data_IF_248623848545
#
_entry.id   IF_248623848545
#
_cell.length_a   1.000
_cell.length_b   1.000
_cell.length_c   1.000
_cell.angle_alpha   90.00
_cell.angle_beta   90.00
_cell.angle_gamma   90.00
#
_symmetry.space_group_name_H-M   'P 1'
#
loop_
_entity.id
_entity.type
_entity.pdbx_description
1 polymer ?
#
# COMPACT_ATOMS: atom_id res chain seq x y z
N UNK A 1 -16.43 -33.56 13.79
CA UNK A 1 -16.43 -33.89 15.18
C UNK A 1 -16.99 -35.85 14.79
N UNK A 2 -16.94 -36.27 15.64
CA UNK A 2 -16.73 -37.92 15.75
C UNK A 2 -17.85 -37.67 17.19
N UNK A 3 -18.56 -38.56 17.31
CA UNK A 3 -19.31 -38.88 18.52
C UNK A 3 -18.91 -40.26 18.95
N UNK A 4 -18.06 -40.53 19.92
CA UNK A 4 -17.83 -41.47 20.15
C UNK A 4 -16.23 -41.95 19.66
N UNK A 5 -15.83 -43.03 20.07
CA UNK A 5 -14.60 -43.82 19.41
C UNK A 5 -14.87 -44.27 18.11
N UNK A 6 -14.11 -44.66 17.18
CA UNK A 6 -14.99 -45.55 15.95
C UNK A 6 -13.30 -46.54 15.77
N UNK A 7 -13.89 -47.64 14.77
CA UNK A 7 -13.37 -49.08 14.56
C UNK A 7 -13.39 -48.91 13.17
N UNK A 8 -12.28 -49.48 12.49
CA UNK A 8 -12.76 -49.99 11.12
C UNK A 8 -13.88 -51.01 10.88
N UNK A 9 -15.00 -50.89 10.18
CA UNK A 9 -15.94 -51.58 9.98
C UNK A 9 -17.19 -50.98 10.92
N UNK A 10 -17.09 -49.72 11.35
CA UNK A 10 -18.14 -49.73 12.04
C UNK A 10 -19.24 -48.69 10.73
N UNK A 11 -20.49 -48.99 10.96
CA UNK A 11 -21.47 -48.28 10.22
C UNK A 11 -21.37 -46.66 10.99
N UNK A 12 -20.96 -45.66 9.97
CA UNK A 12 -21.35 -44.17 10.56
C UNK A 12 -22.12 -43.43 9.58
N UNK A 13 -22.88 -42.52 10.38
CA UNK A 13 -23.88 -42.09 9.20
C UNK A 13 -22.71 -40.36 9.65
N UNK A 14 -22.75 -39.95 7.98
CA UNK A 14 -22.23 -38.49 7.38
C UNK A 14 -23.06 -38.02 7.25
N UNK A 15 -23.15 -36.48 8.41
CA UNK A 15 -24.02 -35.51 8.48
C UNK A 15 -23.06 -34.55 7.73
N UNK A 16 -23.30 -33.74 6.46
CA UNK A 16 -23.48 -32.51 5.85
C UNK A 16 -24.03 -31.49 6.76
N UNK A 17 -23.39 -30.02 7.00
CA UNK A 17 -24.19 -29.38 7.32
C UNK A 17 -24.64 -28.42 6.45
N UNK A 18 -25.85 -28.27 6.43
CA UNK A 18 -26.36 -27.96 4.90
C UNK A 18 -26.20 -26.38 4.71
N UNK A 19 -25.85 -25.34 5.59
CA UNK A 19 -25.36 -24.25 5.45
C UNK A 19 -24.32 -23.78 4.99
N UNK A 20 -23.02 -24.57 5.79
CA UNK A 20 -21.90 -24.85 4.77
C UNK A 20 -22.12 -24.89 3.63
N UNK A 21 -22.58 -26.57 3.43
CA UNK A 21 -22.63 -26.99 1.64
C UNK A 21 -23.22 -26.03 0.77
N UNK A 22 -24.41 -25.09 1.31
CA UNK A 22 -24.70 -23.95 0.45
C UNK A 22 -24.14 -22.82 0.18
N UNK A 23 -23.53 -22.45 1.32
CA UNK A 23 -22.66 -21.15 1.28
C UNK A 23 -21.33 -21.75 0.13
N UNK A 24 -20.81 -23.29 0.04
CA UNK A 24 -20.26 -24.01 -0.90
C UNK A 24 -20.34 -23.87 -2.31
N UNK A 25 -21.76 -24.32 -2.58
CA UNK A 25 -23.01 -24.19 -3.92
C UNK A 25 -22.66 -22.73 -4.21
N UNK A 26 -22.79 -21.76 -3.45
CA UNK A 26 -23.02 -19.94 -4.17
C UNK A 26 -21.76 -20.48 -4.62
N UNK A 27 -20.94 -20.05 -3.89
CA UNK A 27 -19.26 -19.86 -3.99
C UNK A 27 -18.51 -20.79 -5.61
N UNK A 28 -19.19 -21.94 -5.57
CA UNK A 28 -18.77 -22.42 -6.73
C UNK A 28 -19.72 -22.21 -8.20
N UNK A 29 -20.63 -21.64 -7.97
CA UNK A 29 -21.31 -21.29 -8.76
C UNK A 29 -21.08 -19.88 -9.26
N UNK A 30 -20.86 -19.03 -8.41
CA UNK A 30 -19.60 -18.15 -8.71
C UNK A 30 -19.05 -17.86 -9.12
N UNK A 31 -17.93 -18.83 -9.33
CA UNK A 31 -16.93 -19.38 -9.95
C UNK A 31 -16.79 -19.33 -11.67
N UNK A 32 -18.03 -19.96 -12.22
CA UNK A 32 -18.44 -20.28 -13.09
C UNK A 32 -18.96 -18.92 -13.71
N UNK A 33 -19.74 -18.38 -12.99
CA UNK A 33 -20.02 -17.06 -13.20
C UNK A 33 -18.81 -15.95 -13.39
N UNK A 34 -18.17 -15.73 -12.88
CA UNK A 34 -16.66 -14.70 -12.93
C UNK A 34 -16.24 -15.36 -14.69
N UNK A 35 -15.90 -16.84 -14.50
CA UNK A 35 -15.63 -17.31 -15.76
C UNK A 35 -15.95 -16.60 -16.86
N UNK A 36 -17.13 -16.57 -16.82
CA UNK A 36 -18.23 -16.68 -17.86
C UNK A 36 -18.12 -15.15 -18.41
N UNK A 37 -18.12 -14.49 -17.30
CA UNK A 37 -17.36 -12.89 -17.65
C UNK A 37 -16.08 -12.38 -17.75
N UNK A 38 -15.10 -13.44 -17.80
CA UNK A 38 -14.05 -13.10 -17.99
C UNK A 38 -13.72 -13.21 -19.26
N UNK A 39 -14.14 -14.54 -19.54
CA UNK A 39 -14.12 -14.75 -21.13
C UNK A 39 -15.08 -13.85 -21.84
N UNK A 40 -15.91 -13.31 -21.67
CA UNK A 40 -16.78 -12.13 -22.30
C UNK A 40 -15.95 -10.85 -22.65
N UNK A 41 -15.66 -10.46 -21.32
CA UNK A 41 -14.96 -9.27 -21.07
C UNK A 41 -12.90 -9.23 -21.75
N UNK A 42 -12.75 -9.98 -20.90
CA UNK A 42 -10.98 -10.15 -21.58
C UNK A 42 -10.74 -11.14 -22.67
N UNK A 43 -11.93 -11.81 -23.07
CA UNK A 43 -11.56 -12.72 -24.35
C UNK A 43 -11.74 -14.43 -23.88
N UNK A 44 -11.79 -14.89 -25.11
CA UNK A 44 -11.45 -16.43 -25.14
C UNK A 44 -10.78 -17.45 -24.49
N UNK A 45 -9.04 -16.62 -24.29
CA UNK A 45 -8.27 -16.76 -24.21
C UNK A 45 -8.13 -16.89 -22.11
N UNK A 46 -9.03 -16.50 -21.33
CA UNK A 46 -8.96 -16.50 -20.31
C UNK A 46 -9.51 -17.48 -19.56
N UNK A 47 -8.78 -18.74 -19.59
CA UNK A 47 -8.94 -19.88 -18.90
C UNK A 47 -8.70 -20.51 -17.79
N UNK A 48 -9.49 -21.31 -17.45
CA UNK A 48 -9.47 -21.88 -15.85
C UNK A 48 -7.93 -22.24 -15.98
N UNK A 49 -7.16 -21.48 -14.66
CA UNK A 49 -5.92 -22.10 -14.65
C UNK A 49 -5.73 -23.26 -13.29
N UNK A 50 -7.03 -22.80 -12.05
CA UNK A 50 -7.19 -23.26 -10.95
C UNK A 50 -8.33 -22.28 -9.84
N UNK A 51 -8.95 -23.03 -9.31
CA UNK A 51 -10.10 -22.33 -8.21
C UNK A 51 -9.96 -22.69 -7.01
N UNK A 52 -10.18 -21.67 -6.31
CA UNK A 52 -10.46 -22.38 -5.22
C UNK A 52 -11.71 -21.61 -4.30
N UNK A 53 -12.81 -22.57 -3.87
CA UNK A 53 -14.16 -21.99 -3.48
C UNK A 53 -14.43 -22.46 -1.59
N UNK A 54 -14.80 -21.63 -1.00
CA UNK A 54 -15.72 -22.42 0.53
C UNK A 54 -16.91 -20.92 0.75
N UNK A 55 -17.52 -21.58 1.54
CA UNK A 55 -18.76 -20.74 2.18
C UNK A 55 -18.27 -19.26 2.10
N UNK A 56 -18.42 -18.28 1.48
CA UNK A 56 -18.81 -17.11 1.21
C UNK A 56 -17.32 -16.47 0.41
N UNK A 57 -16.62 -17.10 0.22
CA UNK A 57 -15.55 -16.72 -0.42
C UNK A 57 -15.13 -17.64 -2.11
N UNK A 58 -14.27 -17.21 -2.49
CA UNK A 58 -14.41 -17.57 -3.95
C UNK A 58 -12.74 -17.52 -4.76
N UNK A 59 -11.77 -18.08 -4.89
CA UNK A 59 -10.37 -17.17 -6.04
C UNK A 59 -10.37 -18.34 -7.21
N UNK A 60 -10.29 -17.13 -8.30
CA UNK A 60 -10.18 -17.85 -9.53
C UNK A 60 -9.00 -17.52 -10.22
N UNK A 61 -8.20 -18.07 -10.72
CA UNK A 61 -7.09 -17.67 -11.41
C UNK A 61 -6.92 -18.32 -13.19
N UNK A 62 -6.87 -17.71 -13.71
CA UNK A 62 -6.78 -17.17 -14.99
C UNK A 62 -5.94 -17.07 -16.04
N UNK A 63 -5.35 -17.27 -17.01
CA UNK A 63 -4.80 -17.21 -18.50
C UNK A 63 -4.67 -15.33 -18.57
N UNK A 64 -3.87 -14.84 -18.57
CA UNK A 64 -4.29 -13.19 -19.09
C UNK A 64 -2.42 -13.00 -18.97
N UNK A 65 -2.07 -12.23 -19.92
CA UNK A 65 -0.76 -11.42 -20.06
C UNK A 65 -0.52 -9.95 -19.66
N UNK A 66 -1.73 -9.58 -19.27
CA UNK A 66 -1.98 -8.30 -18.73
C UNK A 66 -3.07 -7.75 -17.69
N UNK A 67 -2.50 -7.38 -16.66
CA UNK A 67 -3.70 -6.88 -15.51
C UNK A 67 -4.59 -6.38 -16.05
N UNK A 68 -6.16 -6.73 -15.45
CA UNK A 68 -6.86 -6.02 -15.97
C UNK A 68 -7.18 -4.23 -15.10
N UNK A 69 -7.53 -3.58 -15.76
CA UNK A 69 -7.99 -2.66 -15.34
C UNK A 69 -9.05 -2.19 -14.27
N UNK A 70 -9.43 -0.95 -13.44
CA UNK A 70 -10.31 -0.54 -12.81
C UNK A 70 -11.16 -0.67 -13.18
N UNK A 71 -11.65 -0.10 -14.24
CA UNK A 71 -12.58 0.12 -15.30
C UNK A 71 -13.21 -1.63 -15.59
N UNK A 72 -11.94 -2.13 -16.18
CA UNK A 72 -12.92 -3.65 -16.36
C UNK A 72 -12.92 -4.16 -15.49
N UNK A 73 -12.35 -3.84 -14.11
CA UNK A 73 -12.98 -4.98 -12.76
C UNK A 73 -14.09 -4.95 -12.73
N UNK A 74 -14.39 -3.26 -12.42
CA UNK A 74 -16.13 -2.97 -12.28
C UNK A 74 -16.93 -3.59 -13.68
N UNK A 75 -16.70 -3.59 -14.24
CA UNK A 75 -17.35 -4.27 -15.65
C UNK A 75 -18.04 -5.51 -15.32
N UNK A 76 -16.60 -6.36 -15.02
CA UNK A 76 -16.37 -8.00 -14.70
C UNK A 76 -17.59 -8.00 -13.31
N UNK A 77 -17.79 -6.93 -12.21
CA UNK A 77 -18.30 -6.97 -11.13
C UNK A 77 -19.87 -6.88 -11.71
N UNK A 78 -20.01 -5.66 -12.35
CA UNK A 78 -21.18 -6.21 -12.68
C UNK A 78 -21.31 -6.71 -13.41
N UNK A 79 -21.02 -7.02 -14.60
CA UNK A 79 -21.55 -8.15 -14.89
C UNK A 79 -21.86 -9.62 -14.62
N UNK A 80 -21.08 -9.89 -13.59
CA UNK A 80 -21.20 -11.13 -12.53
C UNK A 80 -22.51 -10.90 -11.80
N UNK A 81 -22.50 -9.16 -10.96
CA UNK A 81 -23.86 -9.09 -10.37
C UNK A 81 -25.57 -9.03 -11.86
N UNK A 82 -25.57 -8.51 -12.51
CA UNK A 82 -26.24 -8.84 -14.16
C UNK A 82 -26.54 -10.53 -13.87
N UNK A 83 -25.55 -11.13 -14.34
CA UNK A 83 -26.07 -12.97 -14.94
C UNK A 83 -26.81 -13.28 -13.24
N UNK A 84 -26.41 -13.12 -11.97
CA UNK A 84 -26.61 -13.17 -10.60
C UNK A 84 -28.51 -12.42 -10.75
N UNK A 85 -28.69 -11.70 -10.85
CA UNK A 85 -29.94 -11.13 -11.14
C UNK A 85 -30.81 -11.24 -12.00
N UNK A 86 -30.25 -11.96 -13.03
CA UNK A 86 -30.93 -12.44 -14.26
C UNK A 86 -31.52 -13.76 -13.93
N UNK A 87 -31.35 -13.98 -13.14
CA UNK A 87 -31.68 -15.61 -12.06
C UNK A 87 -31.47 -16.57 -13.14
N UNK A 88 -30.38 -16.98 -13.79
CA UNK A 88 -30.46 -18.21 -15.15
C UNK A 88 -30.82 -19.65 -14.00
N UNK A 89 -31.25 -20.46 -14.81
CA UNK A 89 -31.24 -21.75 -14.29
C UNK A 89 -29.93 -22.48 -14.29
N UNK A 90 -29.75 -22.92 -13.49
CA UNK A 90 -27.67 -23.98 -13.37
C UNK A 90 -28.68 -25.12 -13.57
N UNK A 91 -28.51 -26.01 -15.04
CA UNK A 91 -28.47 -27.07 -15.61
C UNK A 91 -27.53 -27.85 -15.26
N UNK A 92 -27.49 -29.14 -14.96
CA UNK A 92 -26.66 -30.16 -15.46
C UNK A 92 -27.11 -31.64 -16.13
N UNK A 93 -26.01 -32.12 -17.03
CA UNK A 93 -26.02 -33.39 -18.16
C UNK A 93 -25.23 -33.88 -18.15
N UNK A 94 -25.14 -35.43 -17.55
CA UNK A 94 -24.11 -36.48 -18.16
C UNK A 94 -24.25 -37.05 -19.33
N UNK A 95 -23.47 -36.96 -20.10
CA UNK A 95 -23.54 -37.32 -21.42
C UNK A 95 -21.16 -37.52 -21.86
N UNK A 96 -21.29 -38.77 -23.07
CA UNK A 96 -19.98 -38.88 -23.49
C UNK A 96 -19.23 -37.80 -23.61
N UNK A 97 -17.79 -37.71 -23.61
CA UNK A 97 -16.76 -36.93 -23.33
C UNK A 97 -17.03 -35.83 -24.98
N UNK A 98 -16.58 -36.72 -25.92
CA UNK A 98 -16.72 -36.36 -27.43
C UNK A 98 -18.03 -35.30 -27.45
N UNK A 99 -19.68 -35.82 -27.15
CA UNK A 99 -20.13 -34.76 -27.16
C UNK A 99 -20.57 -33.90 -26.44
N UNK A 100 -20.15 -33.73 -25.50
CA UNK A 100 -19.91 -32.53 -24.66
C UNK A 100 -18.33 -31.95 -25.29
N UNK A 101 -17.12 -31.85 -25.85
CA UNK A 101 -16.50 -31.20 -26.65
C UNK A 101 -17.64 -30.48 -28.06
N UNK A 102 -18.51 -31.54 -28.47
CA UNK A 102 -19.07 -30.83 -29.67
C UNK A 102 -20.00 -29.54 -29.19
N UNK A 103 -20.74 -29.93 -28.51
CA UNK A 103 -21.03 -28.84 -27.94
C UNK A 103 -20.50 -27.52 -27.12
N UNK A 104 -19.18 -27.32 -27.08
CA UNK A 104 -18.49 -26.27 -26.85
C UNK A 104 -18.06 -26.20 -25.58
N UNK A 105 -18.36 -27.30 -24.57
CA UNK A 105 -18.33 -27.46 -22.96
C UNK A 105 -16.67 -27.51 -22.82
N UNK A 106 -16.18 -26.34 -21.73
CA UNK A 106 -15.26 -26.48 -21.75
C UNK A 106 -14.77 -27.40 -20.87
N UNK A 107 -13.42 -27.49 -20.62
CA UNK A 107 -12.74 -28.47 -20.58
C UNK A 107 -11.10 -28.08 -19.20
N UNK A 108 -10.95 -28.12 -18.23
CA UNK A 108 -9.42 -28.15 -17.63
C UNK A 108 -8.59 -28.30 -18.29
N UNK A 109 -7.46 -27.31 -18.75
CA UNK A 109 -6.44 -27.68 -19.63
C UNK A 109 -5.51 -28.80 -18.70
N UNK A 110 -5.07 -29.89 -19.20
CA UNK A 110 -4.29 -31.02 -18.66
C UNK A 110 -4.62 -31.49 -17.89
N UNK A 111 -6.60 -32.05 -17.77
CA UNK A 111 -6.93 -32.93 -17.12
C UNK A 111 -7.27 -34.17 -17.59
N UNK A 112 -7.07 -35.23 -17.26
CA UNK A 112 -8.08 -36.53 -17.67
C UNK A 112 -9.62 -36.51 -17.47
N UNK A 113 -10.80 -36.58 -18.03
CA UNK A 113 -11.93 -36.68 -18.01
C UNK A 113 -12.09 -38.62 -18.24
N UNK A 114 -13.45 -38.67 -17.47
CA UNK A 114 -13.63 -40.07 -17.50
C UNK A 114 -14.61 -40.01 -19.65
N UNK A 115 -15.16 -41.26 -19.64
CA UNK A 115 -16.21 -41.71 -20.74
C UNK A 115 -17.11 -41.05 -20.56
N UNK A 116 -17.61 -41.11 -19.47
CA UNK A 116 -19.32 -40.15 -19.14
C UNK A 116 -18.34 -38.75 -18.47
N UNK A 117 -18.95 -37.61 -19.07
CA UNK A 117 -18.83 -36.20 -18.36
C UNK A 117 -20.11 -35.67 -17.63
N UNK A 118 -19.97 -34.72 -16.37
CA UNK A 118 -21.20 -33.82 -16.31
C UNK A 118 -20.75 -32.16 -16.70
N UNK A 119 -21.71 -31.76 -17.55
CA UNK A 119 -21.76 -30.55 -17.68
C UNK A 119 -22.44 -29.69 -17.45
N UNK A 120 -21.92 -28.67 -16.58
CA UNK A 120 -22.65 -27.85 -16.05
C UNK A 120 -23.04 -26.53 -17.08
N UNK A 121 -24.34 -25.52 -17.06
CA UNK A 121 -24.18 -24.91 -17.93
C UNK A 121 -25.41 -23.77 -16.94
N UNK A 122 -25.07 -22.62 -17.43
CA UNK A 122 -25.52 -20.99 -16.98
C UNK A 122 -25.86 -20.56 -18.18
N UNK A 123 -26.99 -20.02 -18.61
CA UNK A 123 -27.59 -19.82 -19.54
C UNK A 123 -27.27 -20.36 -21.29
N UNK A 124 -27.13 -21.47 -20.98
CA UNK A 124 -26.90 -22.23 -22.01
C UNK A 124 -25.39 -22.27 -22.47
N UNK A 125 -24.92 -21.98 -23.58
CA UNK A 125 -23.47 -21.77 -24.39
C UNK A 125 -22.65 -20.42 -23.47
N UNK A 126 -23.43 -19.91 -22.40
CA UNK A 126 -23.04 -18.23 -22.21
C UNK A 126 -21.53 -19.20 -20.73
N UNK A 127 -22.09 -19.89 -20.40
CA UNK A 127 -20.94 -20.79 -19.02
C UNK A 127 -21.75 -22.34 -19.36
N UNK A 128 -20.40 -23.03 -20.32
CA UNK A 128 -20.83 -24.83 -20.33
C UNK A 128 -19.05 -25.20 -20.06
N UNK A 129 -19.39 -25.89 -19.14
CA UNK A 129 -18.07 -26.29 -18.51
C UNK A 129 -18.56 -28.28 -17.63
N UNK A 130 -17.08 -29.07 -17.96
CA UNK A 130 -17.23 -30.12 -17.43
C UNK A 130 -16.65 -29.24 -15.78
N UNK A 131 -17.58 -30.08 -15.12
CA UNK A 131 -17.56 -30.14 -13.88
C UNK A 131 -18.44 -30.72 -12.94
N UNK A 132 -17.85 -31.07 -12.04
CA UNK A 132 -17.96 -32.72 -10.99
C UNK A 132 -18.53 -31.98 -9.91
N UNK A 133 -18.93 -30.46 -9.26
CA UNK A 133 -18.98 -29.98 -8.15
C UNK A 133 -20.54 -29.55 -7.59
N UNK A 134 -20.39 -28.90 -6.47
CA UNK A 134 -22.38 -29.42 -5.93
C UNK A 134 -22.39 -27.34 -6.15
N UNK A 135 -23.44 -26.86 -7.23
CA UNK A 135 -24.19 -25.76 -7.42
C UNK A 135 -25.42 -25.56 -6.75
N UNK A 136 -25.66 -24.65 -6.64
CA UNK A 136 -27.39 -23.79 -6.41
C UNK A 136 -27.94 -23.89 -7.91
N UNK A 137 -29.34 -23.96 -7.51
CA UNK A 137 -30.25 -24.35 -8.76
C UNK A 137 -30.77 -23.42 -9.66
N UNK A 138 -29.59 -21.83 -9.11
CA UNK A 138 -30.50 -21.02 -10.09
C UNK A 138 -29.32 -19.77 -9.94
N UNK A 139 -28.62 -18.83 -10.64
CA UNK A 139 -27.77 -17.58 -10.17
C UNK A 139 -28.11 -16.95 -9.18
N UNK A 140 -29.43 -16.42 -8.86
CA UNK A 140 -30.09 -15.65 -7.97
C UNK A 140 -29.78 -16.28 -6.99
N UNK A 141 -29.40 -17.48 -6.48
CA UNK A 141 -29.23 -17.98 -5.30
C UNK A 141 -27.99 -18.11 -5.06
N UNK A 142 -26.83 -16.98 -5.64
CA UNK A 142 -25.75 -16.92 -5.19
C UNK A 142 -25.63 -15.43 -4.35
N UNK A 143 -27.02 -14.11 -4.71
CA UNK A 143 -27.20 -13.49 -3.74
C UNK A 143 -26.45 -11.99 -4.70
N UNK A 144 -25.10 -12.11 -4.16
CA UNK A 144 -24.51 -10.88 -4.91
C UNK A 144 -22.61 -11.41 -4.63
N UNK A 145 -22.21 -10.89 -5.53
CA UNK A 145 -20.55 -10.81 -5.89
C UNK A 145 -20.02 -9.56 -5.37
N UNK A 146 -18.72 -9.66 -4.35
CA UNK A 146 -17.92 -8.24 -5.00
C UNK A 146 -16.38 -9.28 -5.11
N UNK A 147 -16.03 -8.38 -6.14
CA UNK A 147 -14.35 -8.36 -6.12
C UNK A 147 -13.82 -7.51 -5.06
N UNK A 148 -12.94 -8.82 -4.65
CA UNK A 148 -11.67 -8.07 -3.68
C UNK A 148 -10.50 -7.40 -4.44
N UNK A 149 -10.08 -7.80 -6.01
CA UNK A 149 -9.14 -7.08 -6.21
C UNK A 149 -8.42 -8.43 -7.45
N UNK A 150 -7.35 -8.11 -8.13
CA UNK A 150 -6.81 -8.73 -9.06
C UNK A 150 -4.83 -8.80 -8.91
N UNK A 151 -4.69 -9.93 -8.98
CA UNK A 151 -3.24 -9.85 -8.77
C UNK A 151 -2.56 -11.21 -9.74
N UNK A 152 -1.15 -10.83 -10.16
CA UNK A 152 -0.37 -12.09 -10.50
C UNK A 152 -0.01 -13.12 -9.58
N UNK A 153 0.00 -14.32 -10.14
CA UNK A 153 0.31 -15.33 -9.52
C UNK A 153 1.45 -16.26 -10.61
N UNK A 154 1.88 -15.98 -11.07
CA UNK A 154 2.79 -16.35 -12.19
C UNK A 154 3.08 -15.84 -13.66
N UNK A 155 3.91 -16.45 -14.48
CA UNK A 155 4.28 -15.89 -15.83
C UNK A 155 2.33 -16.10 -16.69
N UNK A 156 1.81 -15.14 -17.41
CA UNK A 156 0.92 -15.22 -17.93
C UNK A 156 -0.49 -15.90 -16.95
N UNK A 157 -0.65 -15.97 -15.69
CA UNK A 157 -1.59 -16.32 -14.77
C UNK A 157 -1.59 -14.63 -14.07
N UNK A 158 -2.86 -14.64 -13.72
CA UNK A 158 -3.79 -13.20 -13.30
C UNK A 158 -4.84 -14.35 -12.66
N UNK A 159 -4.94 -14.07 -10.75
CA UNK A 159 -5.95 -14.57 -10.17
C UNK A 159 -6.80 -13.04 -9.73
N UNK A 160 -8.47 -13.40 -9.47
CA UNK A 160 -9.21 -12.61 -9.04
C UNK A 160 -9.77 -13.50 -7.91
N UNK A 161 -10.16 -12.59 -6.55
CA UNK A 161 -10.89 -12.66 -5.76
C UNK A 161 -11.97 -12.53 -5.39
N UNK A 162 -12.91 -13.06 -4.70
CA UNK A 162 -13.92 -12.37 -5.09
C UNK A 162 -15.11 -13.17 -3.38
N UNK A 163 -15.88 -11.88 -3.07
CA UNK A 163 -16.94 -12.49 -1.96
C UNK A 163 -18.44 -12.88 -2.44
N UNK A 164 -19.14 -13.76 -1.62
CA UNK A 164 -20.22 -14.02 -2.69
C UNK A 164 -21.25 -14.18 -0.87
N UNK A 165 -22.73 -13.99 -1.14
CA UNK A 165 -23.73 -13.87 -0.30
C UNK A 165 -24.03 -12.81 0.79
N UNK A 166 -24.24 -13.06 1.94
CA UNK A 166 -23.98 -12.02 2.57
C UNK A 166 -22.36 -11.55 3.05
N UNK A 167 -21.65 -12.24 3.05
CA UNK A 167 -19.94 -11.70 3.19
C UNK A 167 -19.57 -10.69 2.28
N UNK A 168 -20.05 -10.24 1.02
CA UNK A 168 -20.46 -9.83 -0.05
C UNK A 168 -20.92 -8.34 0.34
N UNK A 169 -21.86 -8.82 0.80
CA UNK A 169 -22.98 -7.64 1.59
C UNK A 169 -21.83 -6.93 3.17
N UNK A 170 -21.91 -8.04 3.71
CA UNK A 170 -20.75 -7.44 4.79
C UNK A 170 -19.92 -6.02 4.19
N UNK A 171 -19.01 -7.12 3.80
CA UNK A 171 -17.70 -6.11 2.65
C UNK A 171 -18.56 -4.77 2.58
N UNK A 172 -18.98 -4.87 1.42
CA UNK A 172 -19.86 -3.85 1.10
C UNK A 172 -20.45 -2.36 2.56
N UNK A 173 -21.06 -3.31 3.32
CA UNK A 173 -21.52 -2.54 4.57
C UNK A 173 -20.53 -2.05 4.93
N UNK A 174 -19.54 -2.56 5.38
CA UNK A 174 -17.80 -1.92 6.16
C UNK A 174 -17.30 -1.08 5.43
N UNK A 175 -17.39 -0.82 4.15
CA UNK A 175 -16.73 0.06 3.02
C UNK A 175 -18.16 1.69 3.35
N UNK A 176 -19.00 1.42 3.10
CA UNK A 176 -20.06 2.30 3.30
C UNK A 176 -19.84 2.68 5.14
N UNK A 177 -20.01 2.01 5.57
CA UNK A 177 -19.47 2.48 7.30
C UNK A 177 -18.36 3.22 7.24
N UNK A 178 -16.79 3.04 6.22
CA UNK A 178 -15.80 4.11 6.55
C UNK A 178 -15.97 4.58 5.78
N UNK A 179 -16.59 5.18 4.77
CA UNK A 179 -16.68 6.40 4.05
C UNK A 179 -17.90 7.19 4.99
N UNK A 180 -18.81 6.82 5.64
CA UNK A 180 -19.56 7.95 6.18
C UNK A 180 -18.67 8.53 7.96
N UNK A 181 -17.97 7.45 8.19
CA UNK A 181 -16.86 7.80 9.24
C UNK A 181 -16.03 8.93 8.68
N UNK A 182 -15.23 8.46 7.67
CA UNK A 182 -14.48 9.53 6.87
C UNK A 182 -15.22 11.04 6.38
N UNK A 183 -16.49 10.82 5.85
CA UNK A 183 -17.48 12.19 5.68
C UNK A 183 -17.99 12.50 6.76
N UNK A 184 -18.15 12.03 7.96
CA UNK A 184 -18.08 12.67 9.30
C UNK A 184 -17.42 13.34 9.43
N UNK A 185 -15.96 13.53 9.80
CA UNK A 185 -14.89 14.47 10.24
C UNK A 185 -14.78 16.03 9.44
N UNK A 186 -14.62 15.84 8.36
CA UNK A 186 -14.98 16.97 7.87
C UNK A 186 -16.17 18.20 7.48
N UNK A 187 -17.42 17.19 7.67
CA UNK A 187 -18.59 17.39 7.53
C UNK A 187 -18.73 17.86 6.15
N UNK A 188 -18.54 16.81 4.95
CA UNK A 188 -19.03 16.71 3.85
C UNK A 188 -19.75 15.72 3.37
N UNK A 189 -20.16 15.89 2.28
CA UNK A 189 -20.82 14.78 1.43
C UNK A 189 -19.70 13.87 0.55
N UNK A 190 -20.31 12.40 0.32
CA UNK A 190 -18.94 11.36 0.30
C UNK A 190 -18.92 11.59 -0.83
N UNK A 191 -19.69 12.04 -2.21
CA UNK A 191 -18.97 12.48 -3.57
C UNK A 191 -17.97 13.64 -3.56
N UNK A 192 -17.63 14.69 -2.07
CA UNK A 192 -16.65 15.50 -2.03
C UNK A 192 -15.48 15.74 -1.42
N UNK A 193 -16.06 13.97 -0.34
CA UNK A 193 -14.45 13.23 0.21
C UNK A 193 -13.63 13.23 -0.61
N UNK A 194 -12.96 12.89 -1.80
CA UNK A 194 -11.97 13.07 -2.39
C UNK A 194 -11.31 14.19 -2.62
N UNK A 195 -11.95 14.64 -2.85
CA UNK A 195 -11.71 16.46 -3.40
C UNK A 195 -11.13 17.30 -2.03
N UNK A 196 -11.86 16.78 -1.37
CA UNK A 196 -11.68 17.09 0.57
C UNK A 196 -10.25 16.74 1.06
N UNK A 197 -10.11 15.80 0.76
CA UNK A 197 -8.93 15.10 1.08
C UNK A 197 -7.76 15.43 0.65
N UNK A 198 -7.67 15.58 -1.08
CA UNK A 198 -6.56 16.81 -1.84
C UNK A 198 -6.40 17.92 -1.73
N UNK A 199 -7.83 18.90 -1.20
CA UNK A 199 -7.52 19.92 -0.39
C UNK A 199 -6.80 20.30 1.03
N UNK A 200 -6.87 19.17 1.46
CA UNK A 200 -6.07 19.18 3.13
C UNK A 200 -4.53 18.73 3.20
N UNK A 201 -4.16 18.19 1.89
CA UNK A 201 -2.93 17.42 1.88
C UNK A 201 -2.36 18.67 1.07
N UNK A 202 -2.76 19.43 0.41
CA UNK A 202 -2.45 20.87 -0.33
C UNK A 202 -2.23 21.99 0.99
N UNK A 203 -3.40 21.87 1.80
CA UNK A 203 -3.24 23.28 2.83
C UNK A 203 -2.30 22.57 3.78
N UNK A 204 -1.86 21.04 4.41
CA UNK A 204 -1.23 21.16 5.36
C UNK A 204 0.45 21.12 4.51
N UNK A 205 0.72 20.83 3.52
CA UNK A 205 2.06 21.31 2.35
C UNK A 205 2.16 22.48 2.67
N UNK A 206 1.15 23.37 2.25
CA UNK A 206 1.87 24.77 2.38
C UNK A 206 1.75 25.34 3.84
N UNK A 207 0.68 25.03 5.08
CA UNK A 207 1.01 25.34 6.08
C UNK A 207 2.94 25.15 6.68
N UNK A 208 3.27 23.90 6.75
CA UNK A 208 4.24 23.57 6.43
C UNK A 208 5.62 24.19 6.22
N UNK A 209 5.22 24.66 4.83
CA UNK A 209 6.01 25.19 4.09
C UNK A 209 6.50 26.53 4.73
N UNK A 210 5.23 27.62 5.25
CA UNK A 210 4.83 28.59 5.99
C UNK A 210 5.89 28.30 6.87
N UNK A 211 5.36 27.61 7.79
CA UNK A 211 6.19 27.57 9.42
C UNK A 211 7.49 27.12 8.68
N UNK A 212 8.14 26.68 8.34
CA UNK A 212 9.71 26.49 7.62
C UNK A 212 10.16 27.76 7.60
N UNK A 213 9.40 28.73 6.77
CA UNK A 213 9.76 30.00 6.83
C UNK A 213 10.01 30.98 7.17
N UNK A 214 8.52 30.84 8.10
CA UNK A 214 8.57 32.35 9.88
C UNK A 214 10.05 31.83 10.49
N UNK A 215 10.14 30.17 10.84
CA UNK A 215 11.47 29.43 11.33
C UNK A 215 12.51 30.01 11.02
N UNK A 216 13.01 29.88 9.69
CA UNK A 216 14.20 30.44 9.36
C UNK A 216 14.26 31.50 9.43
N UNK A 217 13.27 32.49 8.74
CA UNK A 217 13.28 34.50 9.23
C UNK A 217 13.56 34.77 10.85
N UNK A 218 13.10 33.63 11.57
CA UNK A 218 13.30 33.91 13.22
C UNK A 218 14.59 33.94 13.63
N UNK A 219 15.45 32.60 12.83
CA UNK A 219 16.82 32.51 12.95
C UNK A 219 17.67 33.54 12.44
N UNK A 220 17.63 33.87 11.81
CA UNK A 220 18.16 35.00 10.51
C UNK A 220 18.06 35.92 11.06
N UNK A 221 16.89 36.28 11.79
CA UNK A 221 16.83 37.48 12.66
C UNK A 221 17.57 37.59 14.11
N UNK A 222 18.85 36.29 14.45
CA UNK A 222 19.34 36.27 15.62
C UNK A 222 21.07 36.32 14.93
N UNK A 223 21.11 36.82 13.61
CA UNK A 223 22.46 36.74 12.69
C UNK A 223 23.06 37.48 13.59
N UNK A 224 22.55 38.81 13.76
CA UNK A 224 23.28 39.93 13.79
C UNK A 224 23.70 40.02 15.92
N UNK A 225 22.90 39.38 16.56
CA UNK A 225 23.14 39.23 17.98
C UNK A 225 24.07 38.27 17.93
N UNK A 226 24.38 37.27 17.50
CA UNK A 226 25.50 36.15 17.36
C UNK A 226 26.36 36.83 16.71
N UNK A 227 26.83 37.57 15.71
CA UNK A 227 28.07 38.05 14.92
C UNK A 227 28.40 39.32 16.19
N UNK A 228 27.58 39.84 17.70
CA UNK A 228 28.05 40.87 17.98
C UNK A 228 28.96 40.21 19.46
N UNK A 229 28.43 38.84 19.42
CA UNK A 229 29.06 38.22 20.55
C UNK A 229 30.28 37.75 20.25
N UNK A 230 31.16 37.85 18.91
CA UNK A 230 32.30 37.96 18.32
C UNK A 230 33.45 37.52 19.79
N UNK A 231 34.09 36.48 19.76
CA UNK A 231 35.45 36.48 20.30
C UNK A 231 36.72 36.38 19.98
N UNK A 232 37.61 37.05 20.01
CA UNK A 232 39.27 36.59 19.32
C UNK A 232 39.65 35.74 20.03
N UNK A 233 40.18 35.29 19.44
CA UNK A 233 40.82 33.19 19.81
C UNK A 233 42.10 33.08 19.08
N UNK A 234 43.02 33.73 19.51
CA UNK A 234 44.05 33.79 18.69
C UNK A 234 44.56 34.95 17.89
N UNK A 235 44.57 34.07 16.03
CA UNK A 235 44.67 35.19 15.06
C UNK A 235 43.50 35.13 14.27
N UNK A 236 42.37 34.54 15.09
CA UNK A 236 41.52 34.09 14.32
C UNK A 236 40.05 34.91 15.48
N UNK A 237 38.62 34.84 14.69
CA UNK A 237 37.38 35.79 15.59
C UNK A 237 36.98 34.75 15.77
N UNK A 238 36.34 34.02 16.74
CA UNK A 238 35.52 33.07 16.89
C UNK A 238 33.87 33.46 16.98
N UNK A 239 32.85 33.29 16.18
CA UNK A 239 31.56 33.39 16.29
C UNK A 239 31.22 32.41 17.18
N UNK A 240 30.69 31.90 17.86
CA UNK A 240 30.39 30.21 18.67
C UNK A 240 29.17 30.96 19.11
N UNK A 241 27.79 30.12 19.17
CA UNK A 241 26.69 29.88 19.71
C UNK A 241 26.00 29.20 19.54
N UNK A 242 24.70 28.73 20.98
CA UNK A 242 23.80 27.41 20.60
C UNK A 242 22.60 27.99 20.51
N UNK A 243 21.92 26.91 19.72
CA UNK A 243 20.73 27.15 19.01
C UNK A 243 19.74 26.16 19.08
N UNK A 244 19.62 25.84 20.22
CA UNK A 244 18.90 24.60 20.43
C UNK A 244 17.73 24.15 20.12
N UNK A 245 17.16 23.47 19.91
CA UNK A 245 16.15 22.80 18.78
C UNK A 245 16.37 23.22 17.52
N UNK A 246 17.45 24.02 16.94
CA UNK A 246 17.23 24.06 15.08
C UNK A 246 18.15 22.69 14.76
N UNK A 247 17.68 22.10 13.63
CA UNK A 247 18.22 21.22 13.09
C UNK A 247 19.26 21.38 12.05
N UNK A 248 19.65 20.26 11.65
CA UNK A 248 20.99 20.40 11.05
C UNK A 248 21.28 21.06 9.55
N UNK A 249 19.55 21.22 8.93
CA UNK A 249 19.70 21.88 7.45
C UNK A 249 19.83 23.58 7.66
N UNK A 250 18.79 24.05 8.81
CA UNK A 250 18.94 25.48 9.03
C UNK A 250 19.80 25.78 10.22
N UNK A 251 20.92 25.28 10.82
CA UNK A 251 22.22 25.88 11.77
C UNK A 251 22.75 25.81 9.95
N UNK A 252 23.07 24.92 9.28
CA UNK A 252 23.64 25.03 7.71
C UNK A 252 23.64 26.62 7.24
N UNK A 253 21.95 26.65 7.04
CA UNK A 253 21.57 28.37 6.40
C UNK A 253 22.36 28.93 7.06
N UNK A 254 22.07 29.10 8.89
CA UNK A 254 22.50 30.27 9.61
C UNK A 254 23.29 30.17 9.17
N UNK A 255 24.47 29.26 9.98
CA UNK A 255 26.27 29.94 9.64
C UNK A 255 26.60 29.93 8.26
N UNK A 256 26.01 30.05 7.33
CA UNK A 256 26.40 30.41 6.26
C UNK A 256 26.13 32.12 5.76
N UNK A 257 24.80 32.29 6.56
CA UNK A 257 24.49 33.93 6.68
C UNK A 257 25.69 34.69 7.55
N UNK A 258 25.79 34.38 8.77
CA UNK A 258 26.67 34.27 10.05
C UNK A 258 27.81 34.41 9.23
N UNK A 259 28.56 33.53 8.00
CA UNK A 259 29.66 33.47 7.59
C UNK A 259 30.03 34.66 6.63
N UNK A 260 28.67 34.68 5.68
CA UNK A 260 28.83 36.27 4.81
C UNK A 260 28.97 37.59 5.74
N UNK A 261 28.49 37.81 7.06
CA UNK A 261 28.48 39.27 7.71
C UNK A 261 30.09 39.15 8.37
N UNK A 262 30.59 38.34 8.26
CA UNK A 262 32.43 38.53 8.45
C UNK A 262 33.42 37.92 7.85
N UNK A 263 32.45 37.94 6.55
CA UNK A 263 33.82 37.53 5.20
C UNK A 263 35.02 38.37 5.23
N UNK A 264 34.80 39.49 5.75
CA UNK A 264 36.10 40.92 5.81
C UNK A 264 37.45 40.03 7.09
N UNK A 265 36.95 39.28 8.01
CA UNK A 265 37.45 39.14 8.72
C UNK A 265 38.40 37.42 8.78
N UNK A 266 39.41 36.96 9.26
CA UNK A 266 39.49 35.69 9.76
C UNK A 266 38.65 35.24 10.83
N UNK A 267 37.31 34.42 10.33
CA UNK A 267 36.36 34.27 10.97
C UNK A 267 36.26 32.64 11.07
N UNK A 268 36.17 32.29 12.34
CA UNK A 268 35.44 30.66 12.53
C UNK A 268 34.03 30.90 13.48
N UNK A 269 33.12 30.09 12.16
CA UNK A 269 31.88 30.41 12.64
C UNK A 269 31.49 28.73 13.33
N UNK A 270 30.90 28.49 14.88
CA UNK A 270 30.35 27.58 15.10
C UNK A 270 29.47 27.18 16.29
N UNK A 271 28.25 26.82 15.78
CA UNK A 271 27.02 26.26 16.11
C UNK A 271 26.81 25.38 16.62
N UNK A 272 26.06 25.06 17.69
CA UNK A 272 25.17 23.91 18.28
C UNK A 272 23.75 24.02 18.20
N UNK A 273 23.30 23.04 17.84
CA UNK A 273 21.82 23.05 18.02
C UNK A 273 21.32 21.48 17.88
N UNK A 274 20.20 21.13 17.39
CA UNK A 274 20.21 20.17 17.17
C UNK A 274 18.93 19.87 18.81
N UNK A 275 18.50 18.76 19.15
CA UNK A 275 17.52 18.63 20.06
C UNK A 275 18.88 17.99 21.63
N UNK A 276 18.35 17.56 22.46
CA UNK A 276 18.72 16.82 23.55
C UNK A 276 20.06 15.72 23.27
N UNK A 277 18.92 14.73 22.45
CA UNK A 277 19.08 13.30 22.21
C UNK A 277 19.51 13.31 20.97
N UNK A 278 19.84 14.27 20.32
CA UNK A 278 20.40 14.49 18.78
C UNK A 278 21.25 15.82 18.72
N UNK A 279 22.44 15.92 19.46
CA UNK A 279 23.17 17.47 19.00
C UNK A 279 23.44 17.58 17.55
N UNK A 280 23.53 18.77 17.07
CA UNK A 280 24.04 19.07 15.78
C UNK A 280 25.29 19.95 15.89
N UNK A 281 26.24 20.19 15.38
CA UNK A 281 27.46 20.99 15.21
C UNK A 281 27.70 21.03 14.20
N UNK A 282 27.90 22.23 13.78
CA UNK A 282 28.06 23.26 12.16
C UNK A 282 29.42 24.11 12.45
N UNK A 283 30.34 23.92 11.67
CA UNK A 283 31.64 24.53 11.95
C UNK A 283 31.61 25.47 10.15
N UNK A 284 31.98 26.64 10.41
CA UNK A 284 32.37 27.07 9.07
C UNK A 284 33.18 28.57 9.50
N UNK A 285 33.97 28.14 8.04
CA UNK A 285 35.10 29.48 7.85
C UNK A 285 35.10 30.23 6.86
N UNK A 286 35.98 31.35 6.69
CA UNK A 286 35.88 32.26 6.41
C UNK A 286 37.09 32.33 4.97
N UNK A 287 37.24 32.62 3.59
CA UNK A 287 38.38 32.91 3.23
C UNK A 287 40.13 33.16 4.18
N UNK A 288 39.86 34.01 4.48
CA UNK A 288 41.19 34.63 5.06
C UNK A 288 41.70 33.58 6.24
N UNK A 289 40.20 32.93 7.02
CA UNK A 289 40.53 32.41 8.15
C UNK A 289 41.44 30.44 7.77
N UNK A 290 40.62 30.44 6.74
CA UNK A 290 41.53 29.28 5.44
C UNK A 290 42.42 29.64 5.30
N UNK A 291 43.13 30.25 4.35
CA UNK A 291 44.57 31.20 4.29
C UNK A 291 45.60 30.92 5.55
N UNK A 292 44.87 31.43 6.80
CA UNK A 292 45.50 31.15 7.52
C UNK A 292 45.98 29.74 8.52
N UNK A 293 45.11 28.57 7.97
CA UNK A 293 45.06 27.50 8.24
C UNK A 293 43.88 26.51 9.27
N UNK A 294 42.95 27.80 9.31
CA UNK A 294 41.77 26.90 9.91
C UNK A 294 40.93 26.16 8.67
N UNK A 295 40.60 25.02 8.95
CA UNK A 295 39.89 24.28 7.95
C UNK A 295 38.82 23.36 8.75
N UNK A 296 37.45 23.85 8.50
CA UNK A 296 36.18 23.58 9.05
C UNK A 296 36.01 22.35 9.47
N UNK A 297 36.49 21.22 8.02
CA UNK A 297 36.72 19.89 8.25
C UNK A 297 37.75 19.29 9.29
N UNK A 298 38.55 19.45 9.65
CA UNK A 298 39.32 19.51 10.96
C UNK A 298 39.00 19.94 12.53
N UNK A 299 38.23 20.69 12.16
CA UNK A 299 37.98 22.02 13.44
C UNK A 299 36.66 20.79 14.20
N UNK A 300 35.65 20.49 13.17
CA UNK A 300 34.57 19.72 13.08
C UNK A 300 34.56 18.63 14.37
N UNK A 301 35.84 17.31 13.60
CA UNK A 301 36.11 16.38 13.96
C UNK A 301 36.81 16.87 15.51
N UNK A 302 37.12 18.02 15.82
CA UNK A 302 37.49 17.82 17.72
C UNK A 302 36.34 18.40 18.55
N UNK A 303 35.54 19.34 17.78
CA UNK A 303 34.57 19.67 18.11
C UNK A 303 33.15 18.55 18.90
N UNK A 304 33.53 18.09 17.71
CA UNK A 304 32.51 16.48 18.08
C UNK A 304 33.08 15.05 18.84
N UNK A 305 34.18 15.23 19.41
CA UNK A 305 34.36 14.21 20.45
C UNK A 305 34.14 14.31 21.65
N UNK A 306 34.24 15.33 22.21
CA UNK A 306 33.27 15.50 23.10
C UNK A 306 31.50 14.99 23.49
N UNK A 307 31.39 15.19 22.60
CA UNK A 307 29.89 14.47 22.52
C UNK A 307 29.52 12.72 22.19
N UNK A 308 31.32 12.26 21.99
CA UNK A 308 30.68 11.14 20.85
C UNK A 308 30.12 11.16 19.55
N UNK A 309 30.60 11.75 19.41
CA UNK A 309 30.01 12.42 17.52
C UNK A 309 30.62 12.06 16.33
N UNK A 310 30.11 11.51 15.16
CA UNK A 310 31.20 12.60 14.52
C UNK A 310 30.79 13.09 13.13
N UNK A 311 32.18 13.48 12.53
CA UNK A 311 31.38 14.81 11.52
C UNK A 311 32.74 14.94 10.69
N UNK A 312 32.26 15.40 9.46
CA UNK A 312 32.72 15.96 8.06
C UNK A 312 32.91 17.02 7.49
N UNK A 313 33.26 16.89 6.02
CA UNK A 313 32.87 18.32 5.42
C UNK A 313 34.16 19.18 4.78
N UNK A 314 33.82 19.86 4.19
CA UNK A 314 35.10 20.64 3.56
C UNK A 314 35.33 21.86 3.71
N UNK A 315 36.94 21.87 3.93
CA UNK A 315 37.39 23.04 4.35
C UNK A 315 36.67 24.56 4.68
N UNK A 316 35.67 24.50 3.92
CA UNK A 316 34.49 25.87 4.08
C UNK A 316 33.81 25.49 5.33
N UNK A 317 33.01 24.52 5.18
CA UNK A 317 31.80 24.28 6.36
C UNK A 317 31.98 22.87 5.89
N UNK A 318 31.69 22.28 7.88
CA UNK A 318 31.62 20.94 7.93
C UNK A 318 30.21 20.83 8.81
N UNK A 319 30.07 19.66 8.74
CA UNK A 319 28.83 19.41 9.87
C UNK A 319 29.11 18.15 10.62
N UNK A 320 28.89 18.36 12.19
CA UNK A 320 28.52 16.51 12.71
C UNK A 320 27.39 16.50 13.96
N UNK A 321 27.00 14.96 13.92
CA UNK A 321 26.27 14.86 15.23
C UNK A 321 26.42 14.38 16.29
N UNK A 322 26.13 14.24 17.64
CA UNK A 322 26.80 13.68 18.53
C UNK A 322 25.49 12.84 18.43
N UNK A 323 25.73 11.92 19.96
CA UNK A 323 25.04 10.87 20.55
C UNK A 323 24.06 11.46 21.88
N UNK A 324 25.05 12.39 22.40
CA UNK A 324 23.64 13.18 23.86
C UNK A 324 25.07 14.22 23.61
N UNK A 325 24.26 15.58 24.82
CA UNK A 325 24.89 16.23 25.12
C UNK A 325 25.21 16.55 26.47
N UNK A 326 24.89 14.91 27.24
CA UNK A 326 24.59 15.14 28.71
C UNK A 326 26.18 15.52 28.88
N UNK A 327 27.26 15.39 28.63
CA UNK A 327 28.64 15.74 28.74
C UNK A 327 29.27 17.15 28.82
N UNK A 328 28.89 18.12 28.26
CA UNK A 328 28.82 19.56 28.01
C UNK A 328 28.84 20.42 28.89
#
# INVERSE_FOLDING_TARGET
HLDGDLAVGDRVTALVNPATRFGACQAHTATHVIHAALRELVGPSATQAGSYNKPGYLRFDFSATKGLSDSLKDEIEERCNVAIHDDFEVTDTQMPLEDAKVMGAMAMFGEKYPPIVRVVELAGPWSRELCGGTHVASTGRIGMLSLLGEQSVGSGTRRVEALVSTDAFRHMAAERALVNELTGIPKEQPDQLADRVSKLAADLKEAERKLGAARTRELLGQVDDIVAGTTPAGSFDLVAAKVPGVAGSDLRTLAAEIRARVKDRPAVVTLIGGTHDKPAMIVATTESARAAGAKAGALIKVGVAPIGGRGGGKDDMAQGAGLSLIHI
#
